data_IF_375984472849
#
_entry.id   IF_375984472849
#
_cell.length_a   1.000
_cell.length_b   1.000
_cell.length_c   1.000
_cell.angle_alpha   90.00
_cell.angle_beta   90.00
_cell.angle_gamma   90.00
#
_symmetry.space_group_name_H-M   'P 1'
#
loop_
_entity.id
_entity.type
_entity.pdbx_description
1 polymer ?
#
# COMPACT_ATOMS: atom_id res chain seq x y z
N UNK A 1 -14.34 -10.12 -32.70
CA UNK A 1 -15.72 -11.09 -33.07
C UNK A 1 -16.13 -12.37 -32.00
N UNK A 2 -14.86 -13.17 -31.58
CA UNK A 2 -15.14 -14.21 -30.43
C UNK A 2 -15.92 -13.79 -28.88
N UNK A 3 -15.29 -12.66 -28.85
CA UNK A 3 -15.10 -11.81 -27.40
C UNK A 3 -17.20 -11.31 -27.55
N UNK A 4 -17.60 -11.16 -28.49
CA UNK A 4 -19.06 -10.44 -28.69
C UNK A 4 -19.57 -11.78 -28.55
N UNK A 5 -19.71 -13.18 -29.13
CA UNK A 5 -20.57 -14.83 -28.99
C UNK A 5 -20.11 -15.00 -27.81
N UNK A 6 -18.94 -14.55 -27.21
CA UNK A 6 -18.86 -15.02 -26.07
C UNK A 6 -20.17 -14.68 -25.17
N UNK A 7 -20.14 -13.27 -24.91
CA UNK A 7 -21.31 -12.79 -23.93
C UNK A 7 -22.53 -12.55 -24.51
N UNK A 8 -22.97 -12.62 -25.76
CA UNK A 8 -24.10 -13.31 -26.14
C UNK A 8 -24.48 -14.50 -25.84
N UNK A 9 -23.71 -15.52 -25.57
CA UNK A 9 -24.04 -17.22 -25.59
C UNK A 9 -24.07 -16.83 -23.87
N UNK A 10 -23.45 -15.93 -23.05
CA UNK A 10 -23.82 -15.95 -21.76
C UNK A 10 -24.85 -15.36 -20.74
N UNK A 11 -25.53 -14.82 -22.12
CA UNK A 11 -26.53 -13.74 -21.36
C UNK A 11 -25.99 -12.64 -20.51
N UNK A 12 -24.71 -12.28 -20.69
CA UNK A 12 -24.36 -11.33 -20.14
C UNK A 12 -24.35 -9.82 -21.11
N UNK A 13 -24.64 -8.66 -20.49
CA UNK A 13 -24.93 -7.53 -21.40
C UNK A 13 -23.56 -6.72 -21.56
N UNK A 14 -23.07 -6.72 -23.05
CA UNK A 14 -21.88 -5.89 -23.46
C UNK A 14 -21.79 -4.84 -22.70
N UNK A 15 -20.52 -4.32 -21.94
CA UNK A 15 -20.64 -2.59 -21.64
C UNK A 15 -20.23 -2.20 -22.50
N UNK A 16 -21.39 -1.16 -22.80
CA UNK A 16 -21.31 -0.22 -23.60
C UNK A 16 -20.18 1.04 -23.46
N UNK A 17 -19.85 0.90 -22.66
CA UNK A 17 -18.70 2.31 -22.44
C UNK A 17 -18.24 1.84 -21.83
N UNK A 18 -16.85 1.01 -22.13
CA UNK A 18 -15.61 0.70 -21.35
C UNK A 18 -14.46 2.00 -21.72
N UNK A 19 -14.82 3.10 -21.25
CA UNK A 19 -13.85 4.22 -20.57
C UNK A 19 -13.42 4.26 -19.31
N UNK A 20 -12.64 3.60 -19.20
CA UNK A 20 -11.75 3.41 -17.48
C UNK A 20 -10.95 4.93 -17.85
N UNK A 21 -12.03 5.73 -16.92
CA UNK A 21 -11.24 7.28 -17.18
C UNK A 21 -10.59 7.03 -15.39
N UNK A 22 -9.19 6.85 -15.29
CA UNK A 22 -8.38 7.28 -14.32
C UNK A 22 -8.23 8.69 -13.72
N UNK A 23 -9.12 8.90 -13.06
CA UNK A 23 -9.00 10.47 -11.93
C UNK A 23 -7.61 10.63 -11.48
N UNK A 24 -7.50 11.67 -11.31
CA UNK A 24 -6.12 12.35 -11.01
C UNK A 24 -6.33 11.86 -9.23
N UNK A 25 -5.15 11.25 -8.51
CA UNK A 25 -4.89 11.41 -7.32
C UNK A 25 -3.91 12.39 -6.44
N UNK A 26 -3.98 12.83 -5.66
CA UNK A 26 -3.03 13.21 -5.13
C UNK A 26 -2.47 12.82 -4.03
N UNK A 27 -1.29 12.54 -3.77
CA UNK A 27 0.01 12.31 -2.60
C UNK A 27 0.65 13.03 -1.88
N UNK A 28 0.50 13.39 -0.64
CA UNK A 28 0.96 13.93 0.35
C UNK A 28 1.66 13.14 1.32
N UNK A 29 2.79 13.84 1.62
CA UNK A 29 3.61 12.55 2.46
C UNK A 29 4.51 13.53 3.65
N UNK A 30 4.81 13.43 5.03
CA UNK A 30 5.61 14.11 5.48
C UNK A 30 6.40 12.80 6.24
N UNK A 31 7.58 13.14 6.89
CA UNK A 31 8.67 11.89 7.03
C UNK A 31 9.60 12.67 8.33
N UNK A 32 9.77 12.24 9.46
CA UNK A 32 10.52 12.39 10.38
C UNK A 32 11.84 11.23 11.09
N UNK A 33 12.63 11.55 10.90
CA UNK A 33 13.65 10.62 10.97
C UNK A 33 14.23 11.09 12.59
N UNK A 34 14.55 10.11 13.50
CA UNK A 34 15.20 10.40 14.91
C UNK A 34 16.57 9.71 14.98
N UNK A 35 17.44 9.63 15.62
CA UNK A 35 19.05 8.76 15.80
C UNK A 35 18.69 9.13 17.40
N UNK A 36 18.70 7.56 17.58
CA UNK A 36 19.97 7.09 18.99
C UNK A 36 20.76 6.80 19.25
N UNK A 37 21.65 7.32 20.25
CA UNK A 37 23.07 6.74 20.01
C UNK A 37 24.15 7.03 18.90
N UNK A 38 23.91 6.99 17.85
CA UNK A 38 24.38 7.06 16.76
C UNK A 38 23.96 5.38 16.21
N UNK A 39 23.03 4.47 16.81
CA UNK A 39 23.21 3.51 16.32
C UNK A 39 21.98 2.89 16.12
N UNK A 40 20.89 3.28 16.53
CA UNK A 40 19.09 3.18 16.23
C UNK A 40 18.90 4.35 15.02
N UNK A 41 18.70 4.45 14.22
CA UNK A 41 17.54 4.95 13.13
C UNK A 41 16.01 4.72 13.80
N UNK A 42 14.93 5.96 13.87
CA UNK A 42 13.50 5.79 13.91
C UNK A 42 13.40 6.87 13.03
N UNK A 43 12.58 6.02 12.08
CA UNK A 43 11.96 7.36 10.35
C UNK A 43 10.24 6.61 10.66
N UNK A 44 9.47 7.78 10.91
CA UNK A 44 8.01 7.45 11.10
C UNK A 44 7.60 8.45 9.81
N UNK A 45 6.65 7.98 9.07
CA UNK A 45 6.17 8.54 7.93
C UNK A 45 4.78 8.83 8.19
N UNK A 46 4.00 9.41 7.41
CA UNK A 46 2.62 9.46 7.71
C UNK A 46 2.26 9.84 5.63
N UNK A 47 1.49 9.07 5.35
CA UNK A 47 1.24 9.76 3.60
C UNK A 47 -0.40 9.75 3.71
N UNK A 48 -0.96 10.28 3.09
CA UNK A 48 -2.10 10.55 2.25
C UNK A 48 -2.87 11.36 0.94
N UNK A 49 -3.50 10.00 0.49
CA UNK A 49 -3.77 9.27 -0.61
C UNK A 49 -5.54 10.51 -0.70
N UNK A 50 -5.18 11.44 -1.56
CA UNK A 50 -6.66 12.21 -1.89
C UNK A 50 -7.45 11.86 -3.82
N UNK A 51 -8.51 11.52 -3.32
CA UNK A 51 -9.13 11.35 -4.88
C UNK A 51 -10.27 12.13 -5.43
N UNK A 52 -10.71 12.42 -6.05
CA UNK A 52 -11.42 13.13 -6.50
C UNK A 52 -12.68 12.28 -7.34
N UNK A 53 -13.04 10.58 -7.03
CA UNK A 53 -13.47 9.85 -8.17
C UNK A 53 -14.63 9.50 -7.15
N UNK A 54 -15.37 10.85 -6.19
CA UNK A 54 -16.39 10.52 -5.56
C UNK A 54 -16.22 9.75 -3.95
N UNK A 55 -17.53 9.21 -3.37
CA UNK A 55 -17.64 8.18 -2.33
C UNK A 55 -16.89 6.97 -2.54
N UNK A 56 -15.37 6.73 -1.69
CA UNK A 56 -14.98 5.33 -1.54
C UNK A 56 -15.09 4.86 0.06
N UNK A 57 -14.84 3.67 0.42
CA UNK A 57 -14.64 2.76 1.02
C UNK A 57 -13.53 3.06 1.89
N UNK A 58 -13.38 4.32 1.87
CA UNK A 58 -12.03 5.41 2.77
C UNK A 58 -12.19 5.66 4.49
N UNK A 59 -10.96 6.06 4.86
CA UNK A 59 -11.47 6.38 6.52
C UNK A 59 -12.59 7.86 6.44
N UNK A 60 -11.77 8.65 5.83
CA UNK A 60 -12.66 10.17 5.48
C UNK A 60 -13.32 9.97 3.63
N UNK A 61 -14.54 9.57 3.95
CA UNK A 61 -15.42 10.03 2.22
C UNK A 61 -16.32 10.96 2.27
N UNK A 62 -16.03 11.38 1.06
CA UNK A 62 -16.71 12.44 1.03
C UNK A 62 -16.83 12.67 -0.79
N UNK A 63 -17.92 13.93 -0.95
CA UNK A 63 -18.20 14.30 -2.61
C UNK A 63 -18.13 15.39 -2.21
N UNK A 64 -17.43 15.74 -3.34
CA UNK A 64 -16.16 14.50 -4.25
C UNK A 64 -14.99 14.33 -3.72
N UNK A 65 -14.73 14.34 -2.58
CA UNK A 65 -13.69 14.40 -1.77
C UNK A 65 -13.40 12.59 -1.17
N UNK A 66 -12.17 11.93 -1.42
CA UNK A 66 -12.38 10.56 -0.27
C UNK A 66 -10.00 10.97 -0.26
N UNK A 67 -10.17 10.75 1.05
CA UNK A 67 -8.86 11.06 1.77
C UNK A 67 -8.75 9.39 2.56
N UNK A 68 -7.62 8.98 2.20
CA UNK A 68 -7.06 7.65 2.61
C UNK A 68 -5.29 7.78 3.52
N UNK A 69 -5.21 8.06 4.72
CA UNK A 69 -4.21 8.26 5.11
C UNK A 69 -3.77 6.76 5.61
N UNK A 70 -2.25 6.63 5.21
CA UNK A 70 -1.18 5.70 5.58
C UNK A 70 -0.10 6.22 6.36
N UNK A 71 0.20 5.15 7.25
CA UNK A 71 1.30 5.18 8.21
C UNK A 71 2.28 4.37 8.42
N UNK A 72 3.51 4.86 8.93
CA UNK A 72 4.68 3.54 8.33
C UNK A 72 5.88 4.07 9.61
N UNK A 73 6.34 3.17 10.46
CA UNK A 73 7.19 3.40 10.96
C UNK A 73 8.66 2.51 10.48
N UNK A 74 9.86 2.77 10.36
CA UNK A 74 10.82 2.19 10.01
C UNK A 74 12.32 2.30 11.24
N UNK A 75 12.49 1.27 11.64
CA UNK A 75 13.61 1.30 12.64
C UNK A 75 15.34 0.24 12.18
N UNK A 76 15.93 1.50 12.08
CA UNK A 76 17.31 0.69 11.55
C UNK A 76 18.09 0.54 12.81
N UNK A 77 19.49 -0.78 12.71
CA UNK A 77 20.78 -0.61 13.24
C UNK A 77 21.44 -0.41 12.91
N UNK A 78 22.18 0.09 12.80
CA UNK A 78 23.48 0.64 12.22
C UNK A 78 23.56 0.96 10.44
N UNK A 79 21.87 1.23 10.04
CA UNK A 79 22.23 1.11 8.91
C UNK A 79 22.03 -0.12 8.02
N UNK A 80 22.24 -1.12 9.13
CA UNK A 80 22.62 -2.82 8.36
C UNK A 80 21.08 -3.22 8.48
N UNK A 81 20.58 -3.00 9.36
CA UNK A 81 19.05 -4.21 10.02
C UNK A 81 18.14 -2.92 10.14
N UNK A 82 16.98 -3.27 9.31
CA UNK A 82 15.86 -2.88 9.12
C UNK A 82 14.48 -3.26 9.50
N UNK A 83 14.01 -3.11 10.30
CA UNK A 83 12.22 -3.46 10.39
C UNK A 83 11.59 -2.64 10.30
N UNK A 84 10.39 -2.89 9.37
CA UNK A 84 9.14 -2.00 9.14
C UNK A 84 7.70 -2.34 9.39
N UNK A 85 7.04 -1.60 9.93
CA UNK A 85 5.58 -1.85 10.00
C UNK A 85 5.11 -0.63 9.27
N UNK A 86 3.68 -0.89 9.54
CA UNK A 86 2.98 0.16 8.47
C UNK A 86 1.30 -0.45 8.73
N UNK A 87 0.38 0.72 8.22
CA UNK A 87 -1.05 0.34 7.97
C UNK A 87 -1.28 1.49 7.01
N UNK A 88 -2.59 0.68 6.13
CA UNK A 88 -2.82 1.66 5.66
C UNK A 88 -4.38 0.94 4.99
N UNK A 89 -5.18 1.92 3.54
CA UNK A 89 -5.92 1.24 3.59
C UNK A 89 -7.41 1.01 4.27
N UNK A 90 -7.71 1.97 5.36
CA UNK A 90 -8.62 2.23 6.35
C UNK A 90 -10.11 2.24 5.81
N UNK A 91 -11.22 0.92 5.69
CA UNK A 91 -12.25 0.83 4.99
C UNK A 91 -12.91 1.79 6.17
N UNK A 92 -14.16 1.63 5.33
CA UNK A 92 -15.46 1.20 6.59
C UNK A 92 -16.32 0.44 5.46
N UNK A 93 -16.68 -0.40 5.76
CA UNK A 93 -17.94 -1.59 5.13
C UNK A 93 -18.45 -1.05 6.35
N UNK A 94 -20.03 -1.82 5.42
CA UNK A 94 -21.15 -2.10 6.20
C UNK A 94 -20.66 -3.84 6.76
N UNK A 95 -21.16 -4.12 8.08
CA UNK A 95 -21.19 -5.72 8.68
C UNK A 95 -22.28 -6.16 8.01
N UNK A 96 -21.69 -7.99 7.14
CA UNK A 96 -22.52 -8.67 6.68
C UNK A 96 -23.77 -9.04 7.80
N UNK A 97 -23.65 -8.92 8.92
CA UNK A 97 -24.74 -9.34 9.58
C UNK A 97 -25.12 -7.90 10.61
N UNK A 98 -26.07 -7.79 10.58
CA UNK A 98 -25.83 -5.99 11.82
C UNK A 98 -26.35 -4.95 10.83
N UNK A 99 -26.91 -3.71 11.39
CA UNK A 99 -26.89 -2.65 10.38
C UNK A 99 -25.52 -1.72 11.05
N UNK A 100 -24.39 -2.02 11.71
CA UNK A 100 -23.47 -1.51 12.24
C UNK A 100 -22.30 -1.44 11.12
N UNK A 101 -21.61 -0.04 10.79
CA UNK A 101 -20.02 -0.06 10.00
C UNK A 101 -18.80 -0.81 10.52
N UNK A 102 -18.29 -1.65 9.84
CA UNK A 102 -16.97 -2.05 10.32
C UNK A 102 -15.68 -1.47 9.81
N UNK A 103 -14.66 -1.13 10.79
CA UNK A 103 -13.43 -0.64 9.92
C UNK A 103 -12.36 -1.93 10.10
N UNK A 104 -11.70 -1.63 8.67
CA UNK A 104 -10.97 -2.49 8.55
C UNK A 104 -9.64 -1.56 7.85
N UNK A 105 -8.54 -2.56 8.20
CA UNK A 105 -6.95 -2.07 7.99
C UNK A 105 -6.26 -3.23 7.19
N UNK A 106 -5.46 -2.55 6.33
CA UNK A 106 -3.99 -3.82 5.47
C UNK A 106 -2.95 -3.38 7.00
N UNK A 107 -2.38 -4.51 7.66
CA UNK A 107 -1.23 -4.11 8.51
C UNK A 107 0.01 -4.56 7.45
N UNK A 108 1.04 -4.19 7.51
CA UNK A 108 2.09 -4.45 6.55
C UNK A 108 3.53 -4.45 7.40
N UNK A 109 4.53 -5.85 7.89
CA UNK A 109 5.57 -5.55 8.06
C UNK A 109 6.57 -6.42 6.90
N UNK A 110 7.69 -5.51 7.55
CA UNK A 110 8.71 -6.26 6.48
C UNK A 110 10.18 -6.16 7.53
N UNK A 111 11.02 -7.11 6.70
CA UNK A 111 12.43 -6.47 7.48
C UNK A 111 13.33 -6.53 6.18
N UNK A 112 14.31 -5.99 6.39
CA UNK A 112 15.89 -5.46 5.30
C UNK A 112 16.91 -5.60 6.12
N UNK A 113 18.09 -5.76 4.97
CA UNK A 113 19.61 -6.55 5.23
C UNK A 113 20.26 -5.42 4.24
N UNK A 114 20.78 -4.49 4.71
CA UNK A 114 21.75 -3.37 3.19
C UNK A 114 23.23 -3.86 3.86
N UNK A 115 24.14 -4.44 2.79
CA UNK A 115 25.35 -4.91 3.10
C UNK A 115 26.27 -3.95 2.45
N UNK A 116 26.74 -3.28 2.99
CA UNK A 116 27.95 -2.74 2.46
C UNK A 116 27.31 -1.54 1.27
N UNK A 117 26.36 -0.90 1.58
CA UNK A 117 25.97 -0.02 0.74
C UNK A 117 25.53 -0.78 -0.93
N UNK A 118 25.94 -1.84 -0.63
CA UNK A 118 26.01 -2.69 -2.24
C UNK A 118 24.84 -3.10 -2.55
N UNK A 119 24.77 -3.90 -1.12
CA UNK A 119 23.08 -4.90 -1.80
C UNK A 119 22.30 -4.65 -0.60
N UNK A 120 21.14 -4.69 -1.56
CA UNK A 120 19.87 -4.67 0.02
C UNK A 120 19.59 -6.06 -0.43
N UNK A 121 18.95 -6.62 0.75
CA UNK A 121 17.68 -7.71 0.94
C UNK A 121 16.81 -7.00 1.59
N UNK A 122 15.33 -7.01 0.92
CA UNK A 122 14.40 -6.89 1.66
C UNK A 122 12.96 -7.99 1.36
N UNK A 123 12.40 -8.24 2.37
CA UNK A 123 11.47 -9.27 2.53
C UNK A 123 10.40 -8.51 3.20
N UNK A 124 8.75 -8.32 2.84
CA UNK A 124 7.47 -8.01 3.06
C UNK A 124 6.66 -8.86 3.15
N UNK A 125 5.68 -8.84 4.49
CA UNK A 125 4.43 -9.44 4.54
C UNK A 125 3.31 -8.14 4.28
N UNK A 126 2.04 -8.06 3.33
CA UNK A 126 1.34 -7.02 3.05
C UNK A 126 0.20 -7.76 3.27
N UNK A 127 -1.12 -6.89 3.61
CA UNK A 127 -1.98 -7.64 3.76
C UNK A 127 -2.66 -8.60 4.53
N UNK A 128 -2.14 -8.45 5.44
CA UNK A 128 -2.40 -9.11 6.72
C UNK A 128 -3.36 -8.94 7.19
N UNK A 129 -4.73 -9.99 7.19
CA UNK A 129 -5.89 -9.48 7.70
C UNK A 129 -6.78 -8.85 6.62
N UNK A 130 -6.69 -9.16 5.76
CA UNK A 130 -7.36 -8.79 4.27
C UNK A 130 -8.56 -10.04 4.66
N UNK A 131 -10.08 -9.55 4.26
CA UNK A 131 -11.05 -10.51 3.94
C UNK A 131 -10.95 -11.10 2.71
N UNK A 132 -9.95 -10.92 1.50
CA UNK A 132 -9.82 -11.07 0.44
C UNK A 132 -9.36 -13.07 0.50
N UNK A 133 -9.56 -13.68 -0.46
CA UNK A 133 -9.38 -14.96 -0.63
C UNK A 133 -7.33 -15.25 -0.10
N UNK A 134 -6.96 -14.29 -0.48
CA UNK A 134 -5.37 -14.46 -0.27
C UNK A 134 -5.10 -13.50 1.10
N UNK A 135 -5.20 -14.81 2.40
CA UNK A 135 -5.08 -14.05 3.39
C UNK A 135 -3.81 -12.99 3.69
N UNK A 136 -2.65 -13.20 2.60
CA UNK A 136 -1.19 -12.47 2.70
C UNK A 136 -0.68 -12.45 1.32
N UNK A 137 0.28 -11.53 1.20
CA UNK A 137 1.16 -10.95 -0.20
C UNK A 137 2.04 -11.00 0.80
N UNK A 138 3.36 -11.70 -0.23
CA UNK A 138 5.28 -12.02 -0.05
C UNK A 138 5.26 -11.31 -0.75
N UNK A 139 6.22 -10.52 -0.61
CA UNK A 139 7.24 -9.39 -1.35
C UNK A 139 8.45 -9.58 -1.10
N UNK A 140 9.62 -10.01 -2.02
CA UNK A 140 10.61 -10.17 -1.97
C UNK A 140 11.85 -9.14 -2.91
N UNK A 141 13.02 -8.68 -2.36
CA UNK A 141 13.60 -7.70 -3.41
C UNK A 141 14.71 -7.27 -2.81
N UNK A 142 15.41 -7.44 -3.71
CA UNK A 142 17.04 -7.43 -4.08
C UNK A 142 17.42 -6.14 -5.17
N UNK A 143 17.85 -5.16 -4.38
CA UNK A 143 18.94 -4.44 -5.06
C UNK A 143 19.92 -4.47 -5.31
N UNK A 144 20.86 -4.42 -6.23
CA UNK A 144 22.33 -4.58 -6.27
C UNK A 144 22.49 -3.44 -7.01
N UNK A 145 23.49 -2.27 -6.19
CA UNK A 145 24.02 -0.83 -6.54
C UNK A 145 25.53 -1.08 -6.92
N UNK A 146 26.16 -0.54 -8.30
CA UNK A 146 27.11 -0.66 -8.90
C UNK A 146 27.13 0.40 -9.42
N UNK A 147 28.65 0.69 -8.10
CA UNK A 147 29.28 1.86 -8.18
C UNK A 147 30.22 2.36 -8.70
N UNK A 148 30.38 2.98 -9.99
CA UNK A 148 32.09 3.03 -10.98
C UNK A 148 32.21 4.05 -10.06
N UNK A 149 33.70 3.75 -9.25
CA UNK A 149 34.54 4.51 -9.48
C UNK A 149 35.21 5.11 -9.70
N UNK A 150 34.90 6.74 -10.35
CA UNK A 150 35.81 7.43 -11.59
C UNK A 150 37.00 7.59 -10.61
N UNK A 151 37.86 6.83 -11.52
CA UNK A 151 39.32 7.23 -11.53
C UNK A 151 39.68 8.77 -12.15
#
# INVERSE_FOLDING_TARGET
ERTIEVFESTGNEIPQNGLEITLPKLSLGAARSFNIKDRVGILVELNTDITTDGRRNVLVSGDPFSVDPNLGIEIDYMGIFFLRGGFGNVQRIKAEIGNYNEYTFQPNIGIGVNIKETLSIDYALTDLGDQSVALYSNVFSLRLAINKKSG
#
